data_IF_159061445892
#
_entry.id   IF_159061445892
#
_cell.length_a   1.000
_cell.length_b   1.000
_cell.length_c   1.000
_cell.angle_alpha   90.00
_cell.angle_beta   90.00
_cell.angle_gamma   90.00
#
_symmetry.space_group_name_H-M   'P 1'
#
loop_
_entity.id
_entity.type
_entity.pdbx_description
1 polymer ?
#
# COMPACT_ATOMS: atom_id res chain seq x y z
N UNK A 1 -19.78 -20.33 28.20
CA UNK A 1 -18.85 -20.78 27.24
C UNK A 1 -18.98 -21.26 25.93
N UNK A 2 -18.51 -19.93 25.28
CA UNK A 2 -18.28 -20.36 23.58
C UNK A 2 -16.80 -20.35 23.03
N UNK A 3 -16.13 -21.35 23.02
CA UNK A 3 -14.75 -21.65 22.30
C UNK A 3 -14.65 -20.46 21.26
N UNK A 4 -13.66 -20.09 21.25
CA UNK A 4 -13.00 -19.04 20.39
C UNK A 4 -12.23 -20.24 19.69
N UNK A 5 -12.75 -20.56 18.42
CA UNK A 5 -11.87 -21.13 17.22
C UNK A 5 -10.30 -20.13 16.84
N UNK A 6 -9.62 -21.69 17.25
CA UNK A 6 -8.51 -21.38 16.81
C UNK A 6 -8.14 -21.05 15.40
N UNK A 7 -7.43 -20.22 15.13
CA UNK A 7 -7.60 -19.56 13.60
C UNK A 7 -6.44 -20.33 12.72
N UNK A 8 -6.43 -20.95 11.84
CA UNK A 8 -5.55 -21.67 11.03
C UNK A 8 -4.36 -21.79 11.11
N UNK A 9 -3.41 -22.43 11.53
CA UNK A 9 -1.80 -21.84 11.61
C UNK A 9 -1.34 -21.51 9.83
N UNK A 10 -1.63 -20.67 9.46
CA UNK A 10 -0.73 -20.23 8.46
C UNK A 10 0.19 -19.52 8.62
N UNK A 11 1.46 -19.97 7.95
CA UNK A 11 2.42 -19.88 8.60
C UNK A 11 2.45 -18.50 7.92
N UNK A 12 3.09 -17.34 8.57
CA UNK A 12 3.28 -16.37 8.09
C UNK A 12 4.78 -16.30 6.80
N UNK A 13 4.33 -16.57 5.68
CA UNK A 13 4.93 -16.86 4.65
C UNK A 13 6.58 -15.68 4.01
N UNK A 14 6.23 -14.63 4.43
CA UNK A 14 6.76 -13.34 4.09
C UNK A 14 8.13 -13.50 5.37
N UNK A 15 7.21 -13.25 6.86
CA UNK A 15 8.61 -13.70 7.99
C UNK A 15 9.16 -15.01 7.71
N UNK A 16 8.90 -16.07 7.42
CA UNK A 16 9.14 -17.34 7.62
C UNK A 16 10.71 -16.80 5.97
N UNK A 17 9.70 -16.44 5.19
CA UNK A 17 11.29 -16.55 4.00
C UNK A 17 12.54 -14.95 4.49
N UNK A 18 11.97 -14.30 5.08
CA UNK A 18 12.44 -13.11 5.80
C UNK A 18 13.89 -13.63 6.52
N UNK A 19 13.06 -14.41 7.57
CA UNK A 19 14.39 -15.26 8.39
C UNK A 19 14.97 -15.86 8.10
N UNK A 20 14.85 -17.03 6.96
CA UNK A 20 15.64 -17.48 6.01
C UNK A 20 16.75 -16.23 4.92
N UNK A 21 16.42 -15.81 4.66
CA UNK A 21 17.26 -14.16 4.08
C UNK A 21 18.15 -13.70 5.12
N UNK A 22 17.47 -13.19 5.95
CA UNK A 22 18.09 -12.60 7.21
C UNK A 22 19.62 -13.25 8.27
N UNK A 23 18.44 -14.49 8.42
CA UNK A 23 19.86 -14.96 9.66
C UNK A 23 20.22 -16.66 9.18
N UNK A 24 19.70 -17.15 7.59
CA UNK A 24 20.28 -18.14 6.97
C UNK A 24 21.27 -17.94 5.61
N UNK A 25 21.25 -16.35 5.15
CA UNK A 25 21.71 -16.19 3.98
C UNK A 25 21.18 -16.46 3.13
N UNK A 26 19.94 -17.14 2.84
CA UNK A 26 19.49 -17.80 1.68
C UNK A 26 18.71 -16.75 0.89
N UNK A 27 19.53 -15.91 -0.51
CA UNK A 27 19.25 -14.97 -1.19
C UNK A 27 17.59 -15.82 -2.00
N UNK A 28 17.27 -16.88 -1.90
CA UNK A 28 16.18 -16.69 -2.20
C UNK A 28 14.69 -16.89 -1.73
N UNK A 29 15.29 -16.25 -0.24
CA UNK A 29 14.03 -15.93 0.92
C UNK A 29 13.86 -14.50 0.32
N UNK A 30 14.61 -13.91 0.10
CA UNK A 30 14.64 -12.15 -0.49
C UNK A 30 13.81 -12.25 -1.35
N UNK A 31 14.13 -12.59 -2.59
CA UNK A 31 13.24 -13.37 -3.99
C UNK A 31 11.83 -13.44 -3.80
N UNK A 32 11.63 -14.42 -2.73
CA UNK A 32 10.43 -14.65 -2.57
C UNK A 32 9.37 -13.31 -2.40
N UNK A 33 10.03 -13.03 -1.15
CA UNK A 33 9.50 -11.92 -0.68
C UNK A 33 9.37 -10.18 -1.98
N UNK A 34 10.43 -10.51 -3.02
CA UNK A 34 9.97 -9.22 -3.57
C UNK A 34 8.90 -10.08 -4.90
N UNK A 35 8.69 -11.12 -5.20
CA UNK A 35 7.62 -11.80 -5.99
C UNK A 35 6.13 -11.59 -6.02
N UNK A 36 6.21 -12.00 -3.82
CA UNK A 36 4.61 -11.94 -3.19
C UNK A 36 4.27 -10.10 -3.15
N UNK A 37 5.05 -9.66 -2.63
CA UNK A 37 4.82 -8.37 -2.15
C UNK A 37 5.01 -6.76 -3.14
N UNK A 38 5.77 -7.08 -4.39
CA UNK A 38 6.56 -5.84 -4.85
C UNK A 38 5.36 -5.16 -5.67
N UNK A 39 4.10 -5.94 -6.31
CA UNK A 39 3.24 -5.13 -7.02
C UNK A 39 2.06 -4.27 -6.32
N UNK A 40 1.74 -5.17 -5.12
CA UNK A 40 0.64 -4.78 -3.96
C UNK A 40 1.34 -3.51 -3.26
N UNK A 41 3.11 -3.56 -3.18
CA UNK A 41 3.46 -2.46 -2.31
C UNK A 41 3.86 -0.70 -2.92
N UNK A 42 3.85 -1.24 -4.34
CA UNK A 42 3.76 -0.16 -5.77
C UNK A 42 2.62 0.65 -5.84
N UNK A 43 1.53 -0.03 -5.59
CA UNK A 43 0.31 0.31 -5.71
C UNK A 43 -0.11 1.18 -4.61
N UNK A 44 0.42 0.80 -3.33
CA UNK A 44 0.31 1.23 -1.74
C UNK A 44 1.18 2.59 -2.17
N UNK A 45 1.98 2.55 -2.15
CA UNK A 45 3.20 3.76 -2.33
C UNK A 45 2.52 4.85 -3.65
N UNK A 46 2.15 4.51 -4.34
CA UNK A 46 1.25 5.43 -5.90
C UNK A 46 -0.14 6.09 -5.16
N UNK A 47 -0.47 5.16 -4.32
CA UNK A 47 -1.29 5.62 -3.27
C UNK A 47 -0.85 7.11 -2.08
N UNK A 48 0.22 7.20 -1.73
CA UNK A 48 0.67 8.30 -1.04
C UNK A 48 1.48 9.21 -2.00
N UNK A 49 2.05 8.89 -3.20
CA UNK A 49 3.27 9.67 -3.49
C UNK A 49 2.41 10.09 -5.20
N UNK A 50 1.03 9.56 -5.82
CA UNK A 50 0.49 9.92 -6.84
C UNK A 50 1.26 9.72 -8.10
N UNK A 51 2.62 9.22 -8.07
CA UNK A 51 2.93 8.89 -9.60
C UNK A 51 4.13 7.87 -9.35
N UNK A 52 3.92 7.03 -10.22
CA UNK A 52 4.18 5.30 -10.42
C UNK A 52 5.45 5.07 -10.24
N UNK A 53 6.06 5.51 -11.39
CA UNK A 53 7.79 6.01 -11.29
C UNK A 53 8.03 5.80 -10.13
N UNK A 54 7.85 6.95 -9.59
CA UNK A 54 8.35 7.33 -8.08
C UNK A 54 7.79 6.13 -6.99
N UNK A 55 6.72 5.50 -7.38
CA UNK A 55 6.49 4.50 -6.37
C UNK A 55 6.91 3.21 -6.62
N UNK A 56 7.38 2.77 -7.86
CA UNK A 56 8.59 1.90 -8.22
C UNK A 56 10.13 2.48 -7.59
N UNK A 57 10.29 3.21 -7.70
CA UNK A 57 11.77 3.87 -7.08
C UNK A 57 11.70 3.31 -5.63
N UNK A 58 10.52 4.35 -5.08
CA UNK A 58 10.25 3.83 -3.63
C UNK A 58 9.78 2.30 -2.92
N UNK A 59 9.30 1.44 -3.73
CA UNK A 59 9.26 -0.07 -3.36
C UNK A 59 10.68 -0.59 -3.91
N UNK A 60 11.44 0.08 -4.73
CA UNK A 60 13.18 -0.87 -5.03
C UNK A 60 13.82 -0.43 -4.09
N UNK A 61 13.80 0.68 -3.28
CA UNK A 61 14.35 1.41 -2.19
C UNK A 61 14.47 0.58 -0.85
N UNK A 62 12.92 0.23 -0.79
CA UNK A 62 12.20 -0.88 0.24
C UNK A 62 13.15 -1.87 0.22
N UNK A 63 12.76 -2.70 -0.72
CA UNK A 63 13.52 -3.96 -0.79
C UNK A 63 15.26 -3.74 -0.80
N UNK A 64 16.02 -2.89 -1.20
CA UNK A 64 17.11 -2.75 -0.81
C UNK A 64 17.47 -2.54 0.99
N UNK A 65 16.40 -1.69 1.14
CA UNK A 65 17.28 -1.43 2.35
C UNK A 65 16.65 -2.74 3.38
N UNK A 66 15.56 -3.90 2.86
CA UNK A 66 15.27 -5.11 3.40
C UNK A 66 16.77 -6.05 3.29
N UNK A 67 17.19 -5.97 2.08
CA UNK A 67 18.24 -6.76 1.58
C UNK A 67 20.03 -6.29 2.10
N UNK A 68 20.47 -5.40 2.48
CA UNK A 68 21.54 -4.44 2.70
C UNK A 68 21.17 -3.95 4.15
N UNK A 69 20.59 -3.89 5.08
CA UNK A 69 20.34 -3.10 6.12
C UNK A 69 19.72 -4.15 7.37
N UNK A 70 19.30 -5.39 6.52
CA UNK A 70 18.56 -6.28 7.58
C UNK A 70 17.61 -6.16 8.35
N UNK A 71 16.86 -5.36 8.64
CA UNK A 71 16.14 -4.97 9.54
C UNK A 71 15.44 -5.68 10.63
N UNK A 72 15.34 -6.00 11.66
CA UNK A 72 14.69 -6.77 12.16
C UNK A 72 13.25 -6.54 12.72
N UNK A 73 12.44 -7.21 12.04
CA UNK A 73 11.02 -7.49 12.74
C UNK A 73 11.03 -7.18 14.13
N UNK A 74 10.08 -6.79 14.66
CA UNK A 74 9.91 -6.72 16.18
C UNK A 74 8.32 -7.43 16.08
N UNK A 75 8.21 -8.07 15.65
CA UNK A 75 6.82 -9.12 15.39
C UNK A 75 5.46 -8.40 15.98
N UNK A 76 5.12 -7.52 15.66
CA UNK A 76 4.10 -6.04 15.88
C UNK A 76 3.70 -6.71 14.86
N UNK A 77 2.59 -7.55 14.22
CA UNK A 77 1.34 -8.19 13.39
C UNK A 77 2.54 -8.86 12.19
N UNK A 78 1.73 -8.81 11.38
CA UNK A 78 2.07 -9.89 9.79
C UNK A 78 3.73 -9.23 9.47
N UNK A 79 4.50 -10.26 8.77
CA UNK A 79 5.37 -9.51 8.02
C UNK A 79 4.96 -8.51 6.86
N UNK A 80 3.90 -8.59 6.51
CA UNK A 80 3.29 -7.76 5.10
C UNK A 80 2.85 -6.30 6.54
N UNK A 81 2.32 -5.96 7.30
CA UNK A 81 1.87 -4.87 7.97
C UNK A 81 3.33 -4.29 8.44
N UNK A 82 4.75 -5.03 8.62
CA UNK A 82 5.98 -4.03 8.91
C UNK A 82 6.15 -3.93 7.60
N UNK A 83 6.67 -4.59 6.62
CA UNK A 83 7.22 -4.50 5.23
C UNK A 83 6.42 -2.86 4.61
N UNK A 84 4.84 -3.05 4.57
CA UNK A 84 4.43 -1.83 4.37
C UNK A 84 4.38 -0.64 4.98
N UNK A 85 4.49 -0.63 6.53
CA UNK A 85 4.91 0.56 7.11
C UNK A 85 6.60 0.70 6.84
N UNK A 86 7.38 0.33 6.28
CA UNK A 86 8.35 0.54 6.11
C UNK A 86 8.32 1.22 4.84
N UNK A 87 8.08 0.93 3.90
CA UNK A 87 7.61 1.65 2.89
C UNK A 87 7.23 2.56 2.62
N UNK A 88 5.52 3.01 3.31
CA UNK A 88 5.63 3.78 3.59
C UNK A 88 6.38 5.47 4.55
N UNK A 89 6.94 4.48 5.15
CA UNK A 89 8.29 5.82 6.24
C UNK A 89 8.64 6.15 4.89
N UNK A 90 9.51 5.52 4.05
CA UNK A 90 10.31 5.67 2.87
C UNK A 90 9.56 6.92 2.01
N UNK A 91 8.73 6.50 1.58
CA UNK A 91 7.79 7.37 0.80
C UNK A 91 7.49 8.66 1.49
N UNK A 92 6.85 9.26 2.61
CA UNK A 92 6.81 10.37 3.54
C UNK A 92 7.78 10.86 3.92
N UNK A 93 8.99 10.46 3.79
CA UNK A 93 10.43 10.69 4.05
C UNK A 93 10.26 11.40 2.38
N UNK A 94 10.15 10.75 1.37
CA UNK A 94 10.96 11.27 0.12
C UNK A 94 10.09 12.20 0.16
N UNK A 95 8.50 12.62 0.14
CA UNK A 95 7.26 13.96 0.23
C UNK A 95 7.90 14.80 0.61
N UNK A 96 8.63 14.77 2.34
CA UNK A 96 8.99 15.78 2.90
C UNK A 96 10.39 16.81 2.59
N UNK A 97 11.43 15.54 1.63
CA UNK A 97 12.34 16.04 1.05
C UNK A 97 12.01 17.07 0.31
N UNK A 98 10.97 16.42 -1.19
CA UNK A 98 10.91 17.50 -2.11
C UNK A 98 9.97 18.45 -1.74
N UNK A 99 9.50 18.34 -0.78
CA UNK A 99 8.71 19.32 -0.05
C UNK A 99 9.61 21.08 0.55
N UNK A 100 10.83 19.97 1.41
CA UNK A 100 11.97 21.01 1.48
C UNK A 100 12.61 21.89 0.38
N UNK A 101 12.91 21.27 -0.65
CA UNK A 101 14.03 21.45 -1.83
C UNK A 101 12.83 22.58 -2.62
N UNK A 102 11.58 22.38 -2.98
CA UNK A 102 10.51 22.93 -3.43
C UNK A 102 10.48 24.27 -2.99
N UNK A 103 10.25 24.34 -1.28
CA UNK A 103 10.39 25.25 -0.44
C UNK A 103 11.82 26.46 -0.38
N UNK A 104 12.91 26.05 -0.73
CA UNK A 104 14.26 26.48 -1.30
C UNK A 104 14.04 26.95 -2.61
N UNK A 105 13.66 26.33 -3.53
CA UNK A 105 13.98 27.04 -4.70
C UNK A 105 12.72 27.86 -5.65
N UNK A 106 11.96 28.28 -4.44
CA UNK A 106 10.56 29.27 -4.87
C UNK A 106 9.97 28.62 -5.91
N UNK A 107 9.72 27.37 -6.78
CA UNK A 107 8.79 26.48 -7.55
C UNK A 107 7.60 26.50 -6.76
N UNK A 108 6.83 26.88 -7.68
CA UNK A 108 5.65 26.48 -7.57
C UNK A 108 5.03 24.99 -7.16
N UNK A 109 4.45 24.58 -6.34
CA UNK A 109 3.66 23.29 -6.06
C UNK A 109 3.12 22.86 -7.56
N UNK A 110 3.23 22.71 -8.41
CA UNK A 110 2.82 22.18 -9.62
C UNK A 110 2.35 20.39 -8.92
N UNK A 111 1.15 20.59 -8.49
CA UNK A 111 0.85 19.16 -7.64
C UNK A 111 0.18 18.80 -9.79
N UNK A 112 1.76 17.56 -9.95
CA UNK A 112 1.34 16.86 -10.80
C UNK A 112 0.05 15.94 -10.85
N UNK A 113 -0.79 15.88 -11.51
CA UNK A 113 -1.76 15.41 -11.70
C UNK A 113 -1.15 14.18 -12.17
N UNK A 114 -1.51 12.63 -11.81
CA UNK A 114 -0.98 11.62 -11.99
C UNK A 114 -0.91 11.13 -13.67
N UNK A 115 0.01 11.34 -14.25
CA UNK A 115 0.72 10.36 -15.38
C UNK A 115 -0.39 8.88 -15.58
N UNK A 116 -2.25 9.50 -15.91
CA UNK A 116 -2.60 8.47 -15.80
C UNK A 116 -2.73 7.39 -16.81
N UNK A 117 -1.97 7.67 -18.20
CA UNK A 117 -1.49 6.76 -18.80
C UNK A 117 -1.11 5.56 -19.01
N UNK A 118 0.00 5.34 -18.15
CA UNK A 118 1.11 4.60 -18.81
C UNK A 118 0.75 3.19 -17.98
N UNK A 119 -0.18 2.87 -16.55
CA UNK A 119 -0.14 1.86 -16.03
C UNK A 119 -1.03 0.86 -16.34
N UNK A 120 -2.64 1.68 -17.07
CA UNK A 120 -3.42 0.65 -17.19
C UNK A 120 -3.37 -0.37 -18.41
N UNK A 121 -2.79 0.00 -19.53
CA UNK A 121 -2.37 -1.01 -20.38
C UNK A 121 -1.83 -2.08 -20.11
N UNK A 122 -1.01 -2.04 -19.14
CA UNK A 122 -0.02 -3.29 -18.72
C UNK A 122 -0.84 -3.86 -17.69
N UNK A 123 -1.75 -3.54 -16.67
CA UNK A 123 -1.89 -4.72 -15.27
C UNK A 123 -3.40 -4.88 -15.29
N UNK A 124 -4.26 -4.04 -16.86
CA UNK A 124 -5.70 -4.17 -16.46
C UNK A 124 -6.29 -4.12 -17.63
N UNK A 125 -6.34 -6.12 -17.93
CA UNK A 125 -7.14 -6.17 -19.00
C UNK A 125 -8.92 -6.21 -18.85
N UNK A 126 -9.25 -5.50 -18.42
CA UNK A 126 -10.87 -5.56 -18.60
C UNK A 126 -11.54 -4.09 -17.91
N UNK A 127 -12.17 -3.54 -18.57
CA UNK A 127 -13.19 -2.29 -18.60
C UNK A 127 -13.11 -1.95 -17.01
N UNK A 128 -14.14 -2.98 -16.58
CA UNK A 128 -14.47 -1.98 -15.16
C UNK A 128 -13.31 -2.13 -14.55
N UNK A 129 -12.41 -2.61 -14.48
CA UNK A 129 -10.96 -2.84 -13.60
C UNK A 129 -10.68 -0.95 -13.54
N UNK A 130 -10.28 -0.54 -14.70
CA UNK A 130 -10.03 0.27 -15.13
C UNK A 130 -11.02 1.77 -14.74
N UNK A 131 -12.23 1.69 -14.76
CA UNK A 131 -13.13 2.46 -13.52
C UNK A 131 -13.43 2.33 -12.56
N UNK A 132 -12.79 1.19 -12.06
CA UNK A 132 -12.38 1.42 -10.63
C UNK A 132 -11.15 1.67 -10.06
N UNK A 133 -10.17 1.64 -10.98
CA UNK A 133 -8.85 2.48 -10.33
C UNK A 133 -8.83 3.70 -10.76
N UNK A 134 -9.74 4.08 -11.62
CA UNK A 134 -10.08 5.79 -12.14
C UNK A 134 -10.95 6.46 -10.98
N UNK A 135 -11.69 5.67 -10.49
CA UNK A 135 -12.35 5.95 -8.99
C UNK A 135 -11.56 6.37 -7.82
N UNK A 136 -10.46 4.98 -8.02
CA UNK A 136 -10.05 5.08 -6.85
C UNK A 136 -8.45 6.70 -6.59
N UNK A 137 -8.30 7.21 -7.87
CA UNK A 137 -7.32 7.78 -8.29
C UNK A 137 -7.98 9.20 -7.78
N UNK A 138 -9.16 9.64 -7.77
CA UNK A 138 -10.36 10.59 -8.05
C UNK A 138 -10.55 11.22 -6.50
N UNK A 139 -10.13 9.66 -5.49
CA UNK A 139 -10.03 9.91 -4.10
C UNK A 139 -8.88 10.77 -3.39
N UNK A 140 -9.44 11.35 -2.40
CA UNK A 140 -8.11 11.70 -1.83
C UNK A 140 -6.74 10.83 -0.97
N UNK A 141 -5.97 11.52 -1.21
CA UNK A 141 -4.94 9.86 -0.56
C UNK A 141 -5.16 9.59 0.34
N UNK A 142 -5.78 10.10 1.60
CA UNK A 142 -5.53 8.96 2.47
C UNK A 142 -6.81 8.03 2.44
N UNK A 143 -7.68 8.34 1.53
CA UNK A 143 -8.92 7.33 1.32
C UNK A 143 -8.43 6.56 0.40
N UNK A 144 -7.61 6.30 -0.40
CA UNK A 144 -7.15 5.85 -1.44
C UNK A 144 -6.56 4.71 -0.51
N UNK A 145 -5.78 5.13 0.38
CA UNK A 145 -4.51 4.01 1.32
C UNK A 145 -5.68 3.31 1.69
N UNK A 146 -6.58 3.66 2.66
CA UNK A 146 -7.34 2.64 3.80
C UNK A 146 -7.95 1.96 2.61
N UNK A 147 -8.67 2.16 2.05
CA UNK A 147 -8.89 1.36 1.00
C UNK A 147 -8.12 0.30 0.33
N UNK A 148 -7.05 0.69 -0.25
CA UNK A 148 -5.87 -0.32 -0.46
C UNK A 148 -5.61 -1.07 0.28
N UNK A 149 -5.31 -1.01 1.43
CA UNK A 149 -4.71 -1.94 2.63
C UNK A 149 -6.08 -3.01 3.13
N UNK A 150 -7.01 -2.07 3.41
CA UNK A 150 -7.80 -3.13 3.53
C UNK A 150 -8.61 -3.86 2.84
N UNK A 151 -8.69 -3.88 1.80
CA UNK A 151 -9.99 -4.29 0.66
C UNK A 151 -8.60 -4.67 -0.98
N UNK A 152 -7.81 -4.53 -0.99
CA UNK A 152 -6.74 -5.13 -1.61
C UNK A 152 -5.51 -5.90 -1.18
N UNK A 153 -4.85 -5.46 -0.06
CA UNK A 153 -3.97 -6.23 0.60
C UNK A 153 -4.41 -6.50 1.90
N UNK A 154 -5.89 -7.48 2.34
CA UNK A 154 -6.53 -8.09 2.99
C UNK A 154 -5.92 -7.44 4.58
N UNK A 155 -5.57 -6.33 4.50
CA UNK A 155 -4.91 -5.86 6.24
C UNK A 155 -6.26 -5.71 6.88
N UNK A 156 -6.20 -6.48 8.16
CA UNK A 156 -7.38 -5.72 9.45
C UNK A 156 -7.17 -4.05 9.39
N UNK A 157 -8.44 -3.95 10.28
CA UNK A 157 -8.41 -2.39 10.71
C UNK A 157 -7.10 -2.06 11.58
N UNK A 158 -6.98 -3.13 12.59
CA UNK A 158 -5.97 -3.28 13.17
C UNK A 158 -4.31 -3.21 12.87
N UNK A 159 -3.95 -3.62 11.68
CA UNK A 159 -3.10 -3.70 10.86
C UNK A 159 -2.63 -2.38 10.13
N UNK A 160 -3.75 -2.07 9.48
CA UNK A 160 -3.69 -0.57 8.56
C UNK A 160 -3.52 0.90 9.31
N UNK A 161 -3.70 0.18 11.00
CA UNK A 161 -3.86 1.66 11.94
C UNK A 161 -2.06 1.62 11.99
N UNK A 162 -1.91 0.44 12.12
CA UNK A 162 -0.08 0.12 12.40
C UNK A 162 1.06 1.05 11.28
N UNK A 163 0.04 0.42 9.90
CA UNK A 163 1.18 0.76 8.67
C UNK A 163 0.62 2.89 8.55
N UNK A 164 -0.86 3.02 8.82
CA UNK A 164 -1.24 4.57 8.89
C UNK A 164 -0.47 5.25 9.95
N UNK A 165 -0.47 4.54 11.07
CA UNK A 165 0.33 5.32 12.06
C UNK A 165 -1.68 6.52 12.84
N UNK A 166 -2.09 5.73 12.64
CA UNK A 166 -3.48 6.23 13.15
C UNK A 166 -4.08 5.02 14.29
N UNK A 167 -5.20 5.79 15.24
CA UNK A 167 -5.92 4.40 15.97
C UNK A 167 -6.74 3.54 15.06
N UNK A 168 -6.99 2.58 15.35
CA UNK A 168 -8.15 1.47 15.30
C UNK A 168 -8.96 1.95 14.57
N UNK A 169 -10.08 3.18 15.49
CA UNK A 169 -11.50 3.81 15.03
C UNK A 169 -10.65 4.80 14.05
N UNK A 170 -9.82 5.37 14.13
CA UNK A 170 -9.76 6.46 13.03
C UNK A 170 -9.57 5.97 11.74
N UNK A 171 -9.12 4.42 11.46
CA UNK A 171 -9.07 3.63 10.57
C UNK A 171 -10.25 3.16 10.27
N UNK A 172 -11.04 3.05 11.10
CA UNK A 172 -12.54 2.07 10.90
C UNK A 172 -13.89 3.86 9.99
N UNK A 173 -13.43 4.36 11.00
CA UNK A 173 -14.00 5.71 10.44
C UNK A 173 -13.79 6.62 9.12
N UNK A 174 -12.22 6.10 8.80
CA UNK A 174 -11.72 6.86 7.38
C UNK A 174 -12.29 5.79 6.15
N UNK A 175 -12.43 4.28 6.45
CA UNK A 175 -12.94 3.38 5.65
C UNK A 175 -14.22 3.78 5.49
N UNK A 176 -15.37 4.06 6.23
CA UNK A 176 -16.25 4.17 6.15
C UNK A 176 -16.63 5.20 5.34
N UNK A 177 -16.10 6.54 5.68
CA UNK A 177 -16.05 7.78 4.80
C UNK A 177 -15.31 7.25 3.15
N UNK A 178 -14.15 6.70 3.17
CA UNK A 178 -13.81 6.25 1.92
C UNK A 178 -14.88 5.50 1.12
N UNK A 179 -15.34 4.53 1.51
CA UNK A 179 -15.73 3.67 1.25
C UNK A 179 -17.50 4.69 0.00
N UNK A 180 -17.72 5.27 1.19
CA UNK A 180 -19.12 6.09 0.55
C UNK A 180 -18.36 7.03 -0.49
N UNK A 181 -17.66 7.65 -0.02
CA UNK A 181 -16.88 8.49 -1.36
C UNK A 181 -16.67 7.74 -2.77
N UNK A 182 -16.37 6.74 -2.92
CA UNK A 182 -15.69 5.67 -3.92
C UNK A 182 -16.93 4.97 -4.44
N UNK A 183 -18.25 4.98 -3.30
CA UNK A 183 -19.60 4.37 -4.28
C UNK A 183 -20.15 5.67 -5.00
N UNK A 184 -20.20 6.91 -4.33
CA UNK A 184 -20.63 8.10 -5.01
C UNK A 184 -20.22 8.41 -6.75
N UNK A 185 -18.81 7.95 -6.40
CA UNK A 185 -17.87 8.47 -8.03
C UNK A 185 -18.32 7.33 -8.76
N UNK A 186 -18.25 6.22 -8.51
CA UNK A 186 -19.16 4.90 -9.46
C UNK A 186 -20.32 5.60 -9.88
N UNK A 187 -20.95 5.90 -9.13
CA UNK A 187 -22.63 6.31 -9.70
C UNK A 187 -22.85 7.18 -10.22
N UNK A 188 -21.57 8.09 -10.40
CA UNK A 188 -21.55 9.36 -10.98
C UNK A 188 -21.02 8.78 -12.35
N UNK A 189 -20.04 8.16 -12.63
CA UNK A 189 -19.34 7.27 -13.99
C UNK A 189 -20.45 6.46 -14.58
N UNK A 190 -21.29 5.67 -13.48
CA UNK A 190 -22.10 5.31 -14.42
C UNK A 190 -22.56 3.90 -14.03
N UNK A 191 -21.73 3.34 -13.26
CA UNK A 191 -21.58 1.64 -12.43
C UNK A 191 -22.21 1.31 -11.97
N UNK A 192 -22.87 0.38 -12.61
CA UNK A 192 -24.47 -0.41 -12.14
C UNK A 192 -23.39 -1.53 -11.30
N UNK A 193 -23.92 -1.31 -10.05
CA UNK A 193 -23.49 -2.52 -9.17
C UNK A 193 -24.64 -3.98 -9.23
N UNK A 194 -24.20 -5.16 -9.97
CA UNK A 194 -25.19 -6.15 -10.09
C UNK A 194 -24.98 -6.54 -8.44
N UNK A 195 -26.04 -6.37 -7.87
CA UNK A 195 -26.71 -7.12 -6.52
C UNK A 195 -26.40 -8.83 -6.10
N UNK A 196 -25.24 -8.74 -5.75
CA UNK A 196 -24.64 -10.63 -5.41
C UNK A 196 -25.47 -10.51 -4.11
#
# INVERSE_FOLDING_TARGET
>A
MKSFSKGDGHTDSGAFNYRRFRDGGDENGLVEIIREYKDGLIFYLNSIVGNIHTAEELAEDTFVLLGTKKPRDKGIGSFKTWLYTIGRNIAIDSLRHKRRENELTDAEYVNTAADEASLEDSYIGEERKITVHRALNSLKPEYRQVLWLMYFEDLSAKEAACVMKKSVHSIETLAYRARKSLKLILETEGFIYEEL
#
